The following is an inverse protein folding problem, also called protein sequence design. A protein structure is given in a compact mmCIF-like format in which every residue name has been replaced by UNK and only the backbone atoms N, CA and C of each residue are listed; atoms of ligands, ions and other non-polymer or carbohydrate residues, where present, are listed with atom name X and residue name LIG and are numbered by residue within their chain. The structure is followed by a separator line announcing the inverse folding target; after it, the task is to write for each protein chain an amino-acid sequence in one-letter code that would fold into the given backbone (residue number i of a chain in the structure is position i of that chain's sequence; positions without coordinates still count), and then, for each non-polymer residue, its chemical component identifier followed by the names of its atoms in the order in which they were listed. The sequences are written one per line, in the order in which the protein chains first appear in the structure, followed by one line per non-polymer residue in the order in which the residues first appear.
data_IF_966620087518
#
_entry.id   IF_966620087518
#
_cell.length_a   1.000
_cell.length_b   1.000
_cell.length_c   1.000
_cell.angle_alpha   90.00
_cell.angle_beta   90.00
_cell.angle_gamma   90.00
#
_symmetry.space_group_name_H-M   'P 1'
#
loop_
_entity.id
_entity.type
_entity.pdbx_description
1 polymer ?
#
# COMPACT_ATOMS: atom_id res chain seq x y z
N UNK A 1 11.89 -9.36 8.54
CA UNK A 1 11.97 -8.23 7.60
C UNK A 1 11.09 -7.27 7.38
N UNK A 2 11.31 -5.93 7.44
CA UNK A 2 9.79 -5.22 7.00
C UNK A 2 10.45 -4.25 6.32
N UNK A 3 9.28 -4.23 5.38
CA UNK A 3 9.51 -3.49 4.07
C UNK A 3 8.37 -2.15 3.56
N UNK A 4 8.63 -1.53 2.50
CA UNK A 4 7.83 -0.21 2.50
C UNK A 4 7.65 0.01 0.87
N UNK A 5 7.00 0.41 0.46
CA UNK A 5 6.35 0.91 -0.50
C UNK A 5 6.03 2.48 -1.32
N UNK A 6 6.69 3.26 -2.09
CA UNK A 6 6.43 4.61 -2.82
C UNK A 6 7.25 4.55 -3.84
N UNK A 7 6.46 5.60 -4.31
CA UNK A 7 6.74 6.13 -6.18
C UNK A 7 6.99 7.19 -6.10
N UNK A 8 7.99 7.70 -7.36
CA UNK A 8 8.69 8.90 -7.70
C UNK A 8 7.29 9.01 -8.87
N UNK A 9 7.24 10.16 -9.41
CA UNK A 9 6.63 10.17 -10.86
C UNK A 9 7.34 12.00 -11.51
N UNK A 10 7.15 11.58 -12.65
CA UNK A 10 8.30 12.88 -13.60
C UNK A 10 6.96 13.46 -13.97
N UNK A 11 7.15 15.27 -13.17
CA UNK A 11 6.50 15.99 -13.81
C UNK A 11 6.55 16.52 -15.72
N UNK A 12 5.60 17.15 -16.15
CA UNK A 12 5.72 17.88 -17.66
C UNK A 12 7.24 18.57 -17.83
N UNK A 13 7.49 19.68 -16.36
CA UNK A 13 8.50 20.09 -16.61
C UNK A 13 9.69 19.41 -16.36
N UNK A 14 10.09 17.99 -16.40
CA UNK A 14 10.92 17.66 -15.58
C UNK A 14 11.57 17.47 -14.27
N UNK A 15 10.49 17.99 -13.46
CA UNK A 15 11.22 17.83 -11.77
C UNK A 15 10.52 16.43 -11.53
N UNK A 16 10.90 16.14 -10.76
CA UNK A 16 10.63 14.53 -9.93
C UNK A 16 9.91 14.80 -8.75
N UNK A 17 8.82 13.91 -8.30
CA UNK A 17 8.09 14.26 -6.90
C UNK A 17 7.88 12.57 -6.33
N UNK A 18 8.12 12.39 -5.40
CA UNK A 18 7.80 11.62 -4.26
C UNK A 18 6.56 12.14 -3.25
N UNK A 19 5.92 11.20 -3.09
CA UNK A 19 4.46 11.54 -2.41
C UNK A 19 4.97 11.10 -0.87
N UNK A 20 4.57 11.98 0.02
CA UNK A 20 4.85 12.00 1.29
C UNK A 20 5.80 10.68 1.93
N UNK A 21 6.96 11.24 1.41
CA UNK A 21 7.87 9.81 2.18
C UNK A 21 7.71 9.71 3.87
N UNK A 22 7.96 10.40 4.36
CA UNK A 22 7.70 10.35 5.60
C UNK A 22 6.68 9.73 6.51
N UNK A 23 5.43 9.52 5.58
CA UNK A 23 4.21 8.84 6.36
C UNK A 23 4.83 7.28 6.35
N UNK A 24 5.64 6.80 4.75
CA UNK A 24 6.38 5.06 4.92
C UNK A 24 7.47 5.27 5.39
N UNK A 25 8.09 6.00 5.89
CA UNK A 25 9.32 6.14 7.21
C UNK A 25 8.25 5.82 8.36
N UNK A 26 7.67 6.47 8.68
CA UNK A 26 7.02 6.48 10.45
C UNK A 26 6.28 4.84 10.23
N UNK A 27 5.54 4.36 8.77
CA UNK A 27 5.18 3.24 9.01
C UNK A 27 6.10 2.44 9.00
N UNK A 28 7.36 2.11 8.60
CA UNK A 28 8.42 1.37 8.31
C UNK A 28 8.84 1.48 10.36
N UNK A 29 9.46 2.70 10.57
CA UNK A 29 9.64 2.43 12.16
C UNK A 29 8.18 1.43 12.92
N UNK A 30 7.35 1.79 13.11
CA UNK A 30 6.20 1.35 13.49
C UNK A 30 6.45 -0.36 13.68
N UNK A 31 6.60 -0.54 12.37
CA UNK A 31 6.89 -2.28 11.85
C UNK A 31 8.32 -2.89 12.18
N UNK A 32 8.96 -1.92 12.31
CA UNK A 32 10.60 -2.24 12.85
C UNK A 32 10.25 -2.71 14.34
N UNK A 33 9.79 -1.98 15.00
CA UNK A 33 9.21 -1.96 16.88
C UNK A 33 8.64 -3.39 16.72
N UNK A 34 7.16 -3.92 16.08
CA UNK A 34 6.65 -4.86 16.35
C UNK A 34 7.34 -5.75 16.09
N UNK A 35 8.23 -5.91 15.28
CA UNK A 35 9.37 -6.97 15.10
C UNK A 35 10.54 -6.69 15.66
N UNK A 36 11.25 -5.85 16.88
CA UNK A 36 11.92 -6.11 17.78
C UNK A 36 13.40 -5.59 16.87
N UNK A 37 13.24 -4.83 15.66
CA UNK A 37 14.37 -4.11 14.98
C UNK A 37 14.39 -3.16 15.13
N UNK A 38 15.62 -2.82 15.16
CA UNK A 38 16.24 -1.45 15.26
C UNK A 38 15.96 -0.49 13.94
N UNK A 39 15.06 0.40 14.10
CA UNK A 39 14.74 1.61 12.63
C UNK A 39 15.55 2.41 12.62
N UNK A 40 15.86 2.76 10.96
CA UNK A 40 16.38 4.19 10.80
C UNK A 40 15.53 5.54 11.08
N UNK A 41 16.12 6.13 11.39
CA UNK A 41 15.18 7.65 11.94
C UNK A 41 14.33 8.09 10.48
N UNK A 42 13.40 9.34 10.48
CA UNK A 42 12.35 9.42 9.68
C UNK A 42 13.74 10.17 8.57
N UNK A 43 14.70 11.04 8.79
CA UNK A 43 15.58 11.72 8.32
C UNK A 43 16.30 10.48 7.22
N UNK A 44 16.80 9.90 8.36
CA UNK A 44 17.72 8.59 7.32
C UNK A 44 16.51 8.03 6.30
N UNK A 45 16.08 7.58 6.89
CA UNK A 45 14.49 6.54 5.82
C UNK A 45 14.87 8.06 4.27
N UNK A 46 14.36 8.71 4.68
CA UNK A 46 13.58 10.05 3.51
C UNK A 46 15.06 10.57 2.65
N UNK A 47 16.10 10.58 3.34
CA UNK A 47 17.70 10.99 2.76
C UNK A 47 17.67 9.56 1.62
N UNK A 48 17.96 8.51 2.54
CA UNK A 48 18.19 7.24 1.47
C UNK A 48 17.37 6.73 0.33
N UNK A 49 15.73 7.42 0.37
CA UNK A 49 15.02 7.03 -0.70
C UNK A 49 15.32 8.61 -1.33
N UNK A 50 15.74 9.64 -1.18
CA UNK A 50 15.64 11.02 -1.99
C UNK A 50 17.08 10.79 -2.37
N UNK A 51 18.67 10.09 -1.97
CA UNK A 51 19.34 10.31 -2.74
C UNK A 51 19.38 9.03 -3.93
N UNK A 52 18.73 7.49 -3.45
CA UNK A 52 18.62 6.74 -4.41
C UNK A 52 17.54 6.91 -5.54
N UNK A 53 17.08 7.92 -5.56
CA UNK A 53 16.00 8.31 -6.73
C UNK A 53 16.84 8.95 -7.60
N UNK A 54 17.64 9.85 -6.86
CA UNK A 54 18.57 11.13 -7.54
C UNK A 54 19.41 10.20 -8.49
N UNK A 55 20.02 8.94 -7.92
CA UNK A 55 20.93 8.27 -8.43
C UNK A 55 20.54 7.63 -9.80
N UNK A 56 19.22 7.40 -9.48
CA UNK A 56 18.38 6.94 -10.61
C UNK A 56 17.27 7.57 -11.52
N UNK A 57 17.73 8.87 -11.04
CA UNK A 57 16.67 9.72 -12.29
C UNK A 57 16.35 9.35 -13.42
N UNK A 58 17.67 8.81 -14.32
CA UNK A 58 17.13 8.03 -15.79
C UNK A 58 16.40 7.44 -15.80
N UNK A 59 16.18 6.29 -15.01
CA UNK A 59 15.06 5.71 -15.23
C UNK A 59 13.35 5.81 -14.77
N UNK A 60 13.44 7.06 -14.13
CA UNK A 60 12.09 7.61 -14.03
C UNK A 60 11.85 7.85 -15.58
N UNK A 61 10.23 7.21 -15.35
CA UNK A 61 9.65 7.31 -16.79
C UNK A 61 8.90 8.62 -17.20
N UNK A 62 9.08 8.45 -18.12
CA UNK A 62 8.17 10.37 -18.93
C UNK A 62 6.90 10.12 -18.55
N UNK A 63 6.56 11.50 -18.39
CA UNK A 63 5.08 11.70 -17.89
C UNK A 63 3.97 11.04 -18.06
N UNK A 64 3.24 10.64 -17.74
CA UNK A 64 1.79 9.64 -17.96
C UNK A 64 2.17 8.55 -18.42
N UNK A 65 3.77 8.00 -18.67
CA UNK A 65 4.57 6.77 -19.21
C UNK A 65 4.52 5.64 -17.76
N UNK A 66 4.21 6.23 -16.48
CA UNK A 66 4.54 4.81 -15.46
C UNK A 66 5.45 5.79 -14.16
N UNK A 67 5.60 5.37 -13.25
CA UNK A 67 6.76 5.73 -12.77
C UNK A 67 7.86 4.61 -12.11
N UNK A 68 8.59 5.40 -11.23
CA UNK A 68 9.86 4.41 -10.56
C UNK A 68 9.32 3.89 -9.25
N UNK A 69 9.05 2.84 -8.97
CA UNK A 69 8.65 2.47 -7.57
C UNK A 69 9.81 2.12 -7.02
N UNK A 70 9.60 2.57 -5.64
CA UNK A 70 10.87 2.23 -4.65
C UNK A 70 10.42 1.52 -3.49
N UNK A 71 11.67 0.58 -2.94
CA UNK A 71 11.36 -0.63 -2.11
C UNK A 71 12.59 -0.55 -1.28
N UNK A 72 11.77 0.53 -0.06
CA UNK A 72 12.80 0.28 1.19
C UNK A 72 12.63 -0.96 1.55
N UNK A 73 13.59 -1.68 2.35
CA UNK A 73 13.65 -3.18 3.19
C UNK A 73 14.68 -3.20 4.25
N UNK A 74 13.85 -3.17 5.31
CA UNK A 74 14.55 -3.61 6.41
C UNK A 74 14.57 -4.74 6.65
N UNK A 75 15.78 -5.45 7.00
CA UNK A 75 16.20 -6.85 7.26
C UNK A 75 17.09 -6.84 8.43
N UNK A 76 16.82 -8.29 9.23
CA UNK A 76 17.86 -9.11 10.28
C UNK A 76 18.30 -10.15 9.43
N UNK A 77 19.76 -10.22 9.64
CA UNK A 77 20.58 -11.58 9.76
C UNK A 77 21.82 -11.88 10.46
N UNK A 78 22.40 -13.06 10.45
CA UNK A 78 22.97 -13.72 11.62
C UNK A 78 23.07 -14.83 11.56
N UNK A 79 24.11 -15.16 12.34
CA UNK A 79 24.18 -17.08 12.63
C UNK A 79 23.63 -17.13 13.82
N UNK A 80 22.30 -16.89 14.14
CA UNK A 80 21.18 -17.35 15.11
C UNK A 80 20.21 -18.72 14.76
N UNK A 81 20.32 -20.01 14.97
CA UNK A 81 19.29 -20.76 14.85
C UNK A 81 18.36 -20.60 15.80
N UNK A 82 18.04 -19.87 17.09
CA UNK A 82 17.49 -19.85 18.36
C UNK A 82 16.59 -18.93 17.76
N UNK A 83 15.41 -19.02 18.31
CA UNK A 83 14.12 -17.98 18.10
C UNK A 83 14.46 -16.44 18.79
N UNK A 84 15.09 -15.63 18.46
CA UNK A 84 15.73 -13.98 18.88
C UNK A 84 15.66 -13.07 18.06
N UNK A 85 15.92 -11.88 18.19
CA UNK A 85 16.02 -11.08 17.40
C UNK A 85 17.47 -11.13 16.51
N UNK A 86 17.41 -10.51 15.33
CA UNK A 86 18.79 -11.07 14.82
C UNK A 86 20.23 -10.11 15.37
N UNK A 87 21.20 -10.43 15.26
CA UNK A 87 22.72 -9.62 15.49
C UNK A 87 22.91 -8.49 14.72
N UNK A 88 22.45 -8.79 13.76
CA UNK A 88 22.71 -7.33 12.14
C UNK A 88 21.68 -7.19 11.62
N UNK A 89 21.48 -6.30 11.40
CA UNK A 89 20.15 -5.85 10.33
C UNK A 89 20.66 -4.38 9.04
N UNK A 90 20.14 -4.86 8.13
CA UNK A 90 20.80 -4.08 7.12
C UNK A 90 19.45 -3.22 6.74
N UNK A 91 19.42 -1.77 6.47
CA UNK A 91 18.14 -1.33 5.72
C UNK A 91 18.69 -0.76 4.36
N UNK A 92 18.08 -0.86 2.98
CA UNK A 92 18.57 -1.32 1.84
C UNK A 92 17.14 -0.73 1.31
N UNK A 93 16.93 0.20 0.02
CA UNK A 93 16.30 0.83 -1.06
C UNK A 93 16.70 0.70 -2.63
N UNK A 94 16.05 -0.12 -2.94
CA UNK A 94 15.87 -0.45 -4.28
C UNK A 94 15.01 0.14 -5.49
N UNK A 95 14.96 -0.08 -6.68
CA UNK A 95 13.73 0.92 -7.25
C UNK A 95 13.99 -0.13 -8.56
N UNK A 96 12.63 0.30 -8.98
CA UNK A 96 12.26 -0.29 -10.90
C UNK A 96 10.92 -0.31 -11.18
N UNK A 97 11.37 0.58 -12.36
CA UNK A 97 10.57 1.64 -13.22
C UNK A 97 9.14 0.15 -13.17
N UNK A 98 8.01 0.90 -13.47
CA UNK A 98 6.83 0.18 -13.12
C UNK A 98 5.77 0.77 -14.54
N UNK A 99 5.14 0.37 -15.26
CA UNK A 99 4.49 1.32 -16.31
C UNK A 99 2.84 1.44 -15.20
N UNK A 100 1.93 1.88 -16.22
CA UNK A 100 0.76 2.27 -15.34
C UNK A 100 -0.17 0.71 -15.35
N UNK A 101 -0.68 0.69 -14.19
CA UNK A 101 -2.00 -0.57 -13.82
C UNK A 101 -2.40 -0.57 -14.98
N UNK A 102 -3.83 0.30 -15.54
CA UNK A 102 -4.33 1.02 -16.31
C UNK A 102 -4.06 1.51 -17.42
N UNK A 103 -3.88 0.53 -18.79
CA UNK A 103 -3.12 1.03 -19.94
C UNK A 103 -4.37 2.24 -20.74
N UNK A 104 -5.62 2.69 -20.23
CA UNK A 104 -7.01 3.48 -20.74
C UNK A 104 -7.74 3.18 -19.80
N UNK A 105 -7.94 4.36 -19.34
CA UNK A 105 -9.30 4.87 -18.71
C UNK A 105 -9.85 3.83 -17.22
N UNK A 106 -10.88 4.34 -16.62
CA UNK A 106 -11.49 3.40 -15.27
C UNK A 106 -11.79 2.05 -15.92
N UNK A 107 -10.99 1.10 -15.65
CA UNK A 107 -11.60 -0.16 -15.47
C UNK A 107 -11.96 -0.53 -14.38
N UNK A 108 -13.58 -0.93 -14.22
CA UNK A 108 -13.55 -1.35 -12.78
C UNK A 108 -13.19 -2.81 -12.78
N UNK A 109 -12.83 -3.21 -11.60
CA UNK A 109 -12.12 -4.42 -10.76
C UNK A 109 -13.15 -5.21 -10.48
N UNK A 110 -13.48 -7.09 -10.67
CA UNK A 110 -14.54 -7.62 -10.35
C UNK A 110 -13.89 -8.52 -9.33
N UNK A 111 -14.49 -7.78 -8.00
CA UNK A 111 -14.04 -8.52 -7.32
C UNK A 111 -14.23 -10.11 -6.82
N UNK A 112 -13.22 -11.11 -6.27
CA UNK A 112 -13.99 -12.31 -5.73
C UNK A 112 -13.73 -11.62 -4.12
N UNK A 113 -15.41 -12.92 -3.22
CA UNK A 113 -15.35 -12.95 -2.01
C UNK A 113 -15.10 -14.02 -2.07
N UNK A 114 -13.76 -14.36 -1.20
CA UNK A 114 -13.28 -15.94 -0.39
C UNK A 114 -14.01 -16.15 1.00
N UNK A 115 -14.49 -16.83 1.06
CA UNK A 115 -14.93 -16.93 2.84
C UNK A 115 -14.11 -18.04 3.40
N UNK A 116 -13.85 -18.99 2.77
CA UNK A 116 -12.79 -20.17 3.02
C UNK A 116 -11.30 -19.87 4.08
N UNK A 117 -10.57 -19.42 3.61
CA UNK A 117 -9.33 -18.43 3.45
C UNK A 117 -9.46 -17.21 4.11
N UNK A 118 -8.62 -17.23 5.27
CA UNK A 118 -8.34 -15.87 6.18
C UNK A 118 -7.40 -15.06 5.23
N UNK A 119 -7.15 -14.37 4.31
CA UNK A 119 -6.59 -13.38 3.38
C UNK A 119 -5.17 -12.60 4.68
N UNK A 120 -5.57 -11.62 5.56
CA UNK A 120 -4.87 -11.40 6.91
C UNK A 120 -5.46 -12.21 8.14
N UNK A 121 -4.76 -12.98 8.87
CA UNK A 121 -5.36 -13.22 10.72
C UNK A 121 -4.31 -12.43 10.99
N UNK A 122 -4.46 -11.84 12.58
CA UNK A 122 -3.43 -11.33 13.38
C UNK A 122 -1.93 -12.26 13.26
N UNK A 123 -1.86 -13.51 12.74
CA UNK A 123 -0.45 -14.11 12.44
C UNK A 123 -0.31 -14.46 11.19
N UNK A 124 -0.80 -14.27 10.17
CA UNK A 124 -0.27 -14.67 8.80
C UNK A 124 -1.08 -13.79 7.32
N UNK A 125 -0.37 -13.41 6.74
CA UNK A 125 -1.16 -13.22 4.94
C UNK A 125 -1.18 -14.54 4.29
N UNK A 126 -1.82 -14.32 3.46
CA UNK A 126 -2.47 -15.82 2.97
C UNK A 126 -2.17 -15.24 1.30
N UNK A 127 -1.63 -15.08 0.65
CA UNK A 127 -1.27 -15.69 -0.72
C UNK A 127 -2.12 -16.34 -1.73
N UNK A 128 -2.66 -17.86 -0.62
CA UNK A 128 -3.47 -18.65 -0.78
C UNK A 128 -5.27 -18.07 -1.93
N UNK A 129 -5.34 -17.03 -1.10
CA UNK A 129 -7.08 -16.55 -1.24
C UNK A 129 -6.74 -16.04 -2.90
N UNK A 130 -5.63 -15.70 -3.16
CA UNK A 130 -5.66 -14.45 -3.94
C UNK A 130 -5.39 -15.26 -5.45
N UNK A 131 -4.67 -16.81 -4.93
CA UNK A 131 -4.49 -17.61 -6.42
C UNK A 131 -6.00 -18.11 -6.41
N UNK A 132 -6.80 -18.13 -5.49
CA UNK A 132 -7.74 -19.22 -5.80
C UNK A 132 -9.01 -18.25 -6.41
N UNK A 133 -8.93 -16.87 -6.47
CA UNK A 133 -9.73 -15.82 -6.70
C UNK A 133 -9.11 -15.77 -8.75
N UNK A 134 -8.45 -15.44 -8.58
CA UNK A 134 -7.87 -15.83 -9.93
C UNK A 134 -7.99 -16.95 -10.99
N UNK A 135 -8.15 -17.79 -10.43
CA UNK A 135 -8.21 -19.17 -10.92
C UNK A 135 -10.13 -19.34 -11.05
N UNK A 136 -10.67 -18.57 -10.59
CA UNK A 136 -12.06 -18.48 -10.73
C UNK A 136 -12.82 -16.93 -11.54
N UNK A 137 -11.43 -17.00 -12.61
CA UNK A 137 -11.72 -15.34 -13.24
C UNK A 137 -11.96 -13.68 -12.42
N UNK A 138 -11.85 -14.14 -11.22
CA UNK A 138 -12.37 -12.71 -10.38
C UNK A 138 -10.19 -12.10 -10.50
N UNK A 139 -10.60 -10.43 -10.77
CA UNK A 139 -9.58 -10.10 -10.55
C UNK A 139 -8.46 -9.54 -9.55
N UNK A 140 -9.27 -10.23 -8.20
CA UNK A 140 -8.80 -9.90 -6.93
C UNK A 140 -9.52 -10.55 -5.97
N UNK A 141 -9.29 -10.39 -4.50
CA UNK A 141 -10.36 -11.48 -3.58
C UNK A 141 -10.32 -9.91 -2.24
N UNK A 142 -11.29 -9.69 -1.69
CA UNK A 142 -11.84 -8.89 -0.94
C UNK A 142 -12.08 -8.67 0.60
N UNK A 143 -12.26 -9.99 0.84
CA UNK A 143 -12.91 -10.20 2.02
C UNK A 143 -12.04 -10.74 3.68
N UNK A 144 -12.78 -11.03 4.38
CA UNK A 144 -12.74 -12.00 5.82
C UNK A 144 -13.45 -11.99 6.18
N UNK A 145 -13.76 -13.36 6.02
CA UNK A 145 -15.52 -13.83 6.28
C UNK A 145 -16.93 -13.31 5.78
N UNK A 146 -16.70 -11.98 6.52
CA UNK A 146 -18.10 -11.30 6.63
C UNK A 146 -17.69 -9.65 6.56
N UNK A 147 -16.40 -9.14 6.46
CA UNK A 147 -16.04 -8.06 6.37
C UNK A 147 -15.38 -7.14 5.16
N UNK A 148 -15.66 -6.28 4.70
CA UNK A 148 -14.88 -5.74 3.39
C UNK A 148 -13.31 -5.32 4.10
N UNK A 149 -12.58 -5.80 4.02
CA UNK A 149 -11.67 -5.09 4.19
C UNK A 149 -10.13 -4.17 3.65
N UNK A 150 -9.67 -5.15 2.36
CA UNK A 150 -8.43 -5.07 1.75
C UNK A 150 -8.80 -5.70 0.40
N UNK A 151 -8.34 -5.17 -1.13
CA UNK A 151 -8.67 -5.82 -2.22
C UNK A 151 -7.00 -5.10 -2.65
N UNK A 152 -6.46 -6.71 -2.82
CA UNK A 152 -5.11 -7.13 -3.05
C UNK A 152 -4.11 -5.90 -1.95
N UNK A 153 -3.26 -5.39 -1.99
CA UNK A 153 -2.64 -4.31 -1.27
C UNK A 153 -2.96 -3.17 -1.13
N UNK A 154 -4.49 -2.92 -1.59
CA UNK A 154 -4.94 -1.53 -1.57
C UNK A 154 -6.39 -1.30 -0.35
N UNK A 155 -6.01 -0.20 0.05
CA UNK A 155 -7.82 -0.16 1.00
C UNK A 155 -8.43 0.67 -0.20
N UNK A 156 -9.88 -0.28 0.77
CA UNK A 156 -11.81 0.06 0.09
C UNK A 156 -11.97 1.84 0.19
N UNK A 157 -12.59 2.20 -0.46
CA UNK A 157 -13.53 3.37 -0.16
C UNK A 157 -14.55 2.85 -0.80
N UNK A 158 -16.09 3.23 -0.60
CA UNK A 158 -17.31 3.26 -0.67
C UNK A 158 -17.71 4.87 -0.51
N UNK A 159 -18.35 5.13 -1.73
CA UNK A 159 -18.84 6.29 -1.97
C UNK A 159 -20.56 6.32 -1.78
N UNK A 160 -21.21 6.82 -1.08
CA UNK A 160 -22.52 6.90 -1.30
C UNK A 160 -23.43 8.52 -1.06
N UNK A 161 -23.70 8.75 -1.80
CA UNK A 161 -24.29 10.44 -1.61
C UNK A 161 -22.84 11.56 -1.18
N UNK A 162 -23.00 11.75 -0.16
CA UNK A 162 -22.23 12.80 0.91
C UNK A 162 -21.22 12.41 1.39
N UNK A 163 -20.98 10.14 1.41
CA UNK A 163 -20.96 10.08 2.44
C UNK A 163 -19.43 9.26 1.60
N UNK A 164 -18.13 9.27 2.52
CA UNK A 164 -16.86 7.84 2.15
C UNK A 164 -16.60 7.57 3.30
N UNK A 165 -16.85 6.20 3.32
CA UNK A 165 -16.97 5.19 3.96
C UNK A 165 -15.64 4.14 4.01
N UNK A 166 -14.84 3.57 4.84
CA UNK A 166 -13.48 3.30 4.53
C UNK A 166 -13.28 1.95 5.81
N UNK A 167 -12.95 0.69 5.72
CA UNK A 167 -12.93 0.19 7.10
C UNK A 167 -11.86 0.80 7.66
N UNK A 168 -11.97 0.86 9.22
CA UNK A 168 -11.59 0.99 9.98
C UNK A 168 -9.76 0.38 10.31
N UNK A 169 -8.83 1.30 10.61
CA UNK A 169 -7.64 0.46 10.88
C UNK A 169 -7.81 -0.32 12.23
N UNK A 170 -8.39 -1.48 12.48
CA UNK A 170 -8.27 -2.33 13.61
C UNK A 170 -7.90 -3.49 12.86
N UNK A 171 -6.63 -4.28 13.79
CA UNK A 171 -6.03 -5.38 13.32
C UNK A 171 -5.44 -5.80 12.28
N UNK A 172 -6.10 -5.87 11.42
CA UNK A 172 -5.81 -6.82 9.93
C UNK A 172 -5.48 -5.44 8.52
N UNK A 173 -5.91 -4.20 8.41
CA UNK A 173 -5.90 -3.46 7.91
C UNK A 173 -4.59 -2.88 7.85
N UNK A 174 -4.10 -2.14 6.93
CA UNK A 174 -2.97 -1.56 6.44
C UNK A 174 -3.20 0.07 6.75
N UNK A 175 -2.69 0.54 7.33
CA UNK A 175 -2.47 2.24 7.50
C UNK A 175 -2.07 2.67 5.94
N UNK A 176 -2.73 2.47 4.76
CA UNK A 176 -2.02 3.55 4.29
C UNK A 176 -1.95 4.82 3.66
N UNK A 177 -0.68 5.09 3.19
CA UNK A 177 -0.24 6.39 2.89
C UNK A 177 -1.79 6.80 2.21
N UNK A 178 -1.79 6.00 0.62
CA UNK A 178 -2.99 6.89 0.07
C UNK A 178 -4.30 6.84 0.41
N UNK A 179 -4.91 6.31 1.69
CA UNK A 179 -5.53 6.45 2.52
C UNK A 179 -6.14 7.07 3.29
N UNK A 180 -4.56 7.35 3.55
CA UNK A 180 -4.77 8.98 4.65
C UNK A 180 -5.33 9.79 4.30
N UNK A 181 -4.49 10.06 2.91
CA UNK A 181 -4.27 11.28 1.87
C UNK A 181 -6.22 11.46 1.54
N UNK A 182 -6.60 10.39 0.82
CA UNK A 182 -8.21 10.57 0.70
C UNK A 182 -8.93 10.70 1.66
N UNK A 183 -8.99 10.36 3.23
CA UNK A 183 -9.69 10.93 3.99
C UNK A 183 -9.39 12.13 4.21
N UNK A 184 -8.33 12.59 4.39
CA UNK A 184 -7.97 14.10 4.82
C UNK A 184 -8.87 15.23 3.39
N UNK A 185 -8.16 14.40 2.07
CA UNK A 185 -8.55 15.66 0.83
C UNK A 185 -10.31 15.45 0.96
N UNK A 186 -11.13 14.14 1.21
CA UNK A 186 -12.73 14.50 1.18
C UNK A 186 -13.09 15.31 2.26
N UNK A 187 -12.67 15.35 3.62
CA UNK A 187 -13.03 16.04 4.22
C UNK A 187 -12.56 18.02 4.18
N UNK A 188 -12.04 17.80 3.70
CA UNK A 188 -11.43 19.63 3.00
C UNK A 188 -12.77 19.90 1.54
N UNK A 189 -13.05 18.65 1.35
CA UNK A 189 -14.04 19.14 0.15
C UNK A 189 -15.28 18.85 0.65
N UNK A 190 -15.46 18.96 1.67
CA UNK A 190 -17.21 19.10 2.97
C UNK A 190 -17.44 17.20 2.25
N UNK A 191 -16.56 16.39 2.08
CA UNK A 191 -17.50 14.85 2.22
C UNK A 191 -17.63 14.52 4.07
N UNK A 192 -18.49 13.71 4.16
CA UNK A 192 -18.38 13.13 5.62
C UNK A 192 -17.58 11.67 5.31
N UNK A 193 -16.66 11.64 6.33
CA UNK A 193 -15.76 10.33 6.36
C UNK A 193 -15.97 9.65 7.62
N UNK A 194 -16.46 8.34 7.21
CA UNK A 194 -16.41 7.32 8.15
C UNK A 194 -15.27 6.06 7.82
N UNK A 195 -14.94 5.95 9.19
CA UNK A 195 -14.15 4.73 9.22
C UNK A 195 -14.66 3.87 10.04
N UNK A 196 -15.35 2.79 9.50
CA UNK A 196 -16.31 1.81 10.11
C UNK A 196 -16.40 0.39 9.48
N UNK A 197 -16.43 -0.82 10.19
CA UNK A 197 -16.88 -1.97 9.79
C UNK A 197 -17.62 -2.18 8.76
N UNK A 198 -16.98 -2.55 7.15
CA UNK A 198 -17.99 -2.69 6.31
C UNK A 198 -18.64 -3.75 5.75
N UNK A 199 -19.67 -4.19 6.45
CA UNK A 199 -20.16 -6.14 5.33
C UNK A 199 -20.38 -5.75 4.26
N UNK A 200 -20.56 -7.08 4.14
CA UNK A 200 -20.24 -7.98 2.74
C UNK A 200 -21.56 -8.09 1.98
N UNK A 201 -22.51 -7.53 2.82
CA UNK A 201 -24.01 -7.65 1.82
C UNK A 201 -24.47 -6.14 1.28
N UNK A 202 -23.67 -5.54 1.52
CA UNK A 202 -23.42 -3.87 0.68
C UNK A 202 -23.79 -4.69 -0.84
N UNK A 203 -25.11 -4.10 -1.38
CA UNK A 203 -25.05 -4.55 -3.00
C UNK A 203 -24.57 -3.31 -3.74
N UNK A 204 -24.14 -3.44 -4.49
CA UNK A 204 -23.64 -2.19 -5.29
C UNK A 204 -22.49 -1.49 -5.43
N UNK A 205 -21.22 -2.10 -5.15
CA UNK A 205 -19.97 -1.63 -4.89
C UNK A 205 -19.56 -1.32 -6.26
N UNK A 206 -19.21 -0.04 -7.02
CA UNK A 206 -18.37 0.26 -8.14
C UNK A 206 -17.21 0.51 -7.21
N UNK A 207 -16.11 -0.63 -7.38
CA UNK A 207 -14.74 -0.23 -7.14
C UNK A 207 -14.20 -0.17 -8.04
N UNK A 208 -13.78 0.65 -7.77
CA UNK A 208 -12.69 1.75 -8.04
C UNK A 208 -11.01 2.02 -7.66
N UNK A 209 -9.59 1.43 -8.31
CA UNK A 209 -8.91 1.76 -7.64
C UNK A 209 -8.11 3.14 -7.69
N UNK A 210 -8.29 3.50 -7.03
CA UNK A 210 -7.29 5.06 -6.63
C UNK A 210 -5.80 4.77 -6.71
N UNK A 211 -5.30 4.87 -8.26
CA UNK A 211 -4.02 5.10 -8.54
C UNK A 211 -3.48 6.57 -7.94
N UNK A 212 -2.18 6.25 -7.58
CA UNK A 212 -1.64 7.78 -6.48
C UNK A 212 -1.60 8.73 -8.59
N UNK A 213 -1.93 9.20 -8.89
CA UNK A 213 -2.17 10.20 -10.02
C UNK A 213 -1.59 11.78 -9.14
N UNK A 214 0.16 11.49 -9.26
CA UNK A 214 -0.14 13.04 -8.91
C UNK A 214 0.43 13.92 -10.36
N UNK A 215 -0.90 14.62 -10.45
CA UNK A 215 -0.85 16.15 -11.50
C UNK A 215 0.41 16.61 -11.17
#
# INVERSE_FOLDING_TARGET
AVYEGTKVHRKEDGRVILFRPEQNAIRMKFGAERMCMPSPSIDQFVDAVRQTVLANKRWVPPPGKGSLYIRPLLMGSGQILGLGAAPEYAFLVYVSPVGNYFKEGFAPLNLYVEKDLDRASPRIIGFKALTKAKSRGFSDDSVNRKNIEEVSSCNIFIVKGNAISTPAVNGTILPGVTRRSIVEIARDHGYQTVSQELSSTLVGIKTGLIEDKMG
#
